data_IF_775293586887
#
_entry.id   IF_775293586887
#
_cell.length_a   1.000
_cell.length_b   1.000
_cell.length_c   1.000
_cell.angle_alpha   90.00
_cell.angle_beta   90.00
_cell.angle_gamma   90.00
#
_symmetry.space_group_name_H-M   'P 1'
#
loop_
_entity.id
_entity.type
_entity.pdbx_description
1 polymer ?
#
# COMPACT_ATOMS: atom_id res chain seq x y z
N UNK A 1 1.01 9.39 9.91
CA UNK A 1 0.83 10.98 9.56
C UNK A 1 0.35 11.65 10.88
N UNK A 2 0.45 12.76 10.92
CA UNK A 2 0.37 13.69 12.18
C UNK A 2 -0.74 13.32 13.01
N UNK A 3 -1.79 12.90 12.55
CA UNK A 3 -3.07 12.39 12.93
C UNK A 3 -3.10 10.89 13.75
N UNK A 4 -2.14 10.12 13.25
CA UNK A 4 -1.93 8.70 13.59
C UNK A 4 -2.93 7.98 12.60
N UNK A 5 -3.40 8.79 11.32
CA UNK A 5 -3.94 8.37 10.49
C UNK A 5 -3.29 7.50 9.03
N UNK A 6 -3.45 6.34 8.24
CA UNK A 6 -1.94 6.28 7.64
C UNK A 6 -3.08 6.87 6.39
N UNK A 7 -2.03 6.92 5.20
CA UNK A 7 -2.25 7.60 4.49
C UNK A 7 -3.16 6.66 3.11
N UNK A 8 -2.91 5.30 3.35
CA UNK A 8 -3.61 4.56 2.41
C UNK A 8 -5.33 4.10 3.02
N UNK A 9 -5.16 4.12 3.97
CA UNK A 9 -6.72 3.50 5.18
C UNK A 9 -7.29 4.79 4.65
N UNK A 10 -7.09 6.91 4.53
CA UNK A 10 -7.95 7.30 3.76
C UNK A 10 -8.05 7.31 2.52
N UNK A 11 -7.29 6.68 1.57
CA UNK A 11 -7.56 7.12 0.58
C UNK A 11 -8.49 5.88 0.35
N UNK A 12 -8.39 4.75 0.58
CA UNK A 12 -9.46 3.41 0.90
C UNK A 12 -10.56 4.16 1.34
N UNK A 13 -11.09 4.74 2.33
CA UNK A 13 -12.38 5.13 3.36
C UNK A 13 -12.77 6.29 2.26
N UNK A 14 -12.02 7.37 1.49
CA UNK A 14 -12.52 7.89 0.54
C UNK A 14 -13.24 7.55 -0.24
N UNK A 15 -12.60 6.19 -1.31
CA UNK A 15 -13.25 5.77 -2.40
C UNK A 15 -14.74 4.78 -1.60
N UNK A 16 -14.66 4.42 -0.62
CA UNK A 16 -15.79 3.72 -0.16
C UNK A 16 -16.84 4.67 0.04
N UNK A 17 -16.38 5.90 -0.02
CA UNK A 17 -17.54 7.20 0.39
C UNK A 17 -18.37 7.60 -0.72
N UNK A 18 -17.50 7.39 -1.99
CA UNK A 18 -18.26 7.49 -3.33
C UNK A 18 -19.23 6.62 -3.96
N UNK A 19 -19.77 7.08 -4.58
CA UNK A 19 -20.84 6.05 -4.89
C UNK A 19 -20.74 6.08 -6.59
N UNK A 20 -20.06 6.51 -7.61
CA UNK A 20 -19.54 6.36 -8.83
C UNK A 20 -18.92 5.05 -9.05
N UNK A 21 -19.52 4.41 -10.45
CA UNK A 21 -18.82 3.25 -10.76
C UNK A 21 -17.19 3.05 -10.63
N UNK A 22 -16.88 4.24 -11.23
CA UNK A 22 -15.38 3.83 -11.23
C UNK A 22 -14.73 3.23 -9.82
N UNK A 23 -15.18 4.71 -8.77
CA UNK A 23 -14.49 4.44 -7.44
C UNK A 23 -14.77 2.94 -7.12
N UNK A 24 -15.94 2.33 -7.28
CA UNK A 24 -16.48 1.41 -6.94
C UNK A 24 -15.29 -0.17 -7.25
N UNK A 25 -15.28 -0.14 -8.86
CA UNK A 25 -14.45 -0.82 -9.43
C UNK A 25 -13.06 -0.96 -8.64
N UNK A 26 -12.68 0.44 -8.31
CA UNK A 26 -11.18 0.42 -7.97
C UNK A 26 -10.92 -0.05 -6.48
N UNK A 27 -12.07 0.23 -5.50
CA UNK A 27 -12.51 0.00 -4.27
C UNK A 27 -12.27 -1.59 -3.94
N UNK A 28 -13.30 -2.39 -4.97
CA UNK A 28 -12.87 -4.13 -5.15
C UNK A 28 -11.59 -4.55 -5.80
N UNK A 29 -11.12 -3.99 -6.75
CA UNK A 29 -9.66 -4.11 -7.15
C UNK A 29 -8.67 -4.15 -5.94
N UNK A 30 -8.87 -3.10 -5.12
CA UNK A 30 -8.19 -2.79 -4.13
C UNK A 30 -7.91 -4.08 -3.28
N UNK A 31 -9.13 -4.36 -2.80
CA UNK A 31 -9.65 -5.51 -2.34
C UNK A 31 -9.59 -6.43 -2.05
N UNK A 32 -9.78 -7.21 -3.57
CA UNK A 32 -8.80 -8.29 -3.88
C UNK A 32 -7.67 -8.41 -3.90
N UNK A 33 -7.20 -7.82 -3.98
CA UNK A 33 -5.64 -7.20 -3.89
C UNK A 33 -5.05 -7.56 -2.77
N UNK A 34 -5.78 -7.11 -1.63
CA UNK A 34 -5.39 -7.03 -0.12
C UNK A 34 -5.46 -8.34 0.26
N UNK A 35 -6.87 -9.17 -0.30
CA UNK A 35 -7.03 -10.48 -0.17
C UNK A 35 -6.01 -11.25 -0.18
N UNK A 36 -5.72 -11.35 -1.34
CA UNK A 36 -4.48 -12.24 -2.18
C UNK A 36 -3.32 -12.10 -1.03
N UNK A 37 -2.88 -10.94 -0.99
CA UNK A 37 -1.97 -10.63 -0.27
C UNK A 37 -1.52 -11.35 1.26
N UNK A 38 -2.77 -10.92 1.87
CA UNK A 38 -3.09 -11.46 3.30
C UNK A 38 -2.96 -12.77 3.10
N UNK A 39 -3.18 -13.43 2.19
CA UNK A 39 -3.54 -15.18 2.25
C UNK A 39 -2.66 -16.21 1.72
N UNK A 40 -1.41 -15.09 0.70
CA UNK A 40 -0.55 -15.91 0.05
C UNK A 40 0.98 -15.07 -0.01
N UNK A 41 0.79 -14.05 1.35
CA UNK A 41 1.97 -13.25 1.23
C UNK A 41 2.81 -12.62 0.13
N UNK A 42 3.76 -12.59 -0.30
CA UNK A 42 4.55 -11.83 -0.75
C UNK A 42 5.19 -13.43 -2.02
N UNK A 43 4.52 -14.50 -1.79
CA UNK A 43 4.53 -15.53 -2.76
C UNK A 43 3.50 -15.11 -3.66
N UNK A 44 2.52 -14.66 -3.45
CA UNK A 44 1.42 -14.49 -4.98
C UNK A 44 2.53 -13.85 -6.09
N UNK A 45 2.71 -13.14 -6.25
CA UNK A 45 3.91 -12.46 -7.59
C UNK A 45 2.76 -11.51 -8.16
N UNK A 46 3.44 -11.62 -9.21
CA UNK A 46 2.98 -11.22 -10.63
C UNK A 46 1.24 -11.69 -10.83
N UNK A 47 0.18 -10.84 -11.79
CA UNK A 47 0.59 -9.17 -11.31
C UNK A 47 0.31 -8.88 -10.31
N UNK A 48 -0.27 -9.18 -9.14
CA UNK A 48 -0.56 -8.60 -7.73
C UNK A 48 0.38 -7.58 -6.79
N UNK A 49 1.87 -7.88 -7.10
CA UNK A 49 2.93 -7.36 -6.05
C UNK A 49 4.25 -7.41 -7.35
N UNK A 50 4.77 -6.01 -6.55
CA UNK A 50 6.61 -6.32 -7.22
C UNK A 50 7.18 -5.61 -6.08
N UNK A 51 8.38 -6.03 -6.12
CA UNK A 51 9.55 -5.95 -5.34
C UNK A 51 10.35 -4.78 -6.01
N UNK A 52 10.24 -3.69 -4.55
CA UNK A 52 10.71 -2.61 -5.20
C UNK A 52 11.98 -2.24 -4.96
N UNK A 53 12.34 -1.65 -3.81
CA UNK A 53 13.82 -1.74 -2.92
C UNK A 53 14.02 -2.20 -1.53
N UNK A 54 14.79 -3.12 -1.17
CA UNK A 54 14.72 -2.87 0.13
C UNK A 54 13.66 -3.94 0.67
N UNK A 55 13.32 -3.10 1.66
CA UNK A 55 11.64 -3.96 2.55
C UNK A 55 10.51 -3.35 1.65
N UNK A 56 10.61 -2.63 0.60
CA UNK A 56 9.43 -2.20 0.17
C UNK A 56 8.72 -2.44 -1.26
N UNK A 57 7.60 -2.81 -1.06
CA UNK A 57 6.96 -3.72 -2.56
C UNK A 57 6.05 -2.81 -2.66
N UNK A 58 5.06 -3.37 -3.84
CA UNK A 58 4.10 -2.56 -4.82
C UNK A 58 2.90 -3.19 -5.35
N UNK A 59 1.90 -3.30 -4.58
CA UNK A 59 0.51 -3.95 -5.03
C UNK A 59 0.09 -2.84 -5.86
N UNK A 60 -0.41 -3.69 -6.84
CA UNK A 60 -0.87 -3.23 -8.42
C UNK A 60 -2.03 -3.35 -8.68
N UNK A 61 -3.55 -3.35 -8.07
CA UNK A 61 -4.06 -3.53 -8.39
C UNK A 61 -4.96 -1.90 -9.45
N UNK A 62 -4.90 -2.94 -10.88
CA UNK A 62 -5.21 -1.62 -12.03
C UNK A 62 -4.36 -0.80 -12.06
N UNK A 63 -4.46 0.61 -12.03
CA UNK A 63 -3.07 1.82 -12.20
C UNK A 63 -3.16 2.17 -11.04
N UNK A 64 -3.56 2.24 -9.50
CA UNK A 64 -3.22 2.64 -8.09
C UNK A 64 -2.25 1.08 -7.84
N UNK A 65 -1.81 1.82 -7.18
CA UNK A 65 -0.05 1.61 -6.76
C UNK A 65 -0.43 1.69 -4.97
N UNK A 66 0.50 1.20 -4.51
CA UNK A 66 0.47 0.92 -2.95
C UNK A 66 1.51 0.11 -2.83
N UNK A 67 2.10 0.88 -1.78
CA UNK A 67 3.71 0.28 -1.83
C UNK A 67 3.20 0.13 -0.08
N UNK A 68 3.89 -1.13 0.37
CA UNK A 68 4.42 -1.53 1.63
C UNK A 68 4.99 -2.48 1.90
N UNK A 69 5.26 -2.46 3.07
CA UNK A 69 6.40 -3.53 3.66
C UNK A 69 5.92 -4.59 4.58
N UNK A 70 6.80 -5.53 4.76
CA UNK A 70 6.39 -7.08 5.68
C UNK A 70 6.83 -6.47 7.33
N UNK A 71 5.64 -6.77 8.07
CA UNK A 71 6.38 -6.49 9.32
C UNK A 71 5.58 -7.76 10.28
N UNK A 72 7.31 -8.04 10.98
CA UNK A 72 6.84 -9.43 11.84
C UNK A 72 6.97 -10.42 11.33
N UNK A 73 6.93 -10.30 9.40
CA UNK A 73 6.94 -11.97 8.73
C UNK A 73 5.28 -12.42 8.42
N UNK A 74 4.24 -12.17 9.20
CA UNK A 74 2.65 -12.23 9.20
C UNK A 74 1.85 -11.21 8.95
N UNK A 75 2.22 -9.93 9.24
CA UNK A 75 1.17 -8.52 8.96
C UNK A 75 2.34 -7.84 7.55
N UNK A 76 1.28 -6.86 6.97
CA UNK A 76 1.80 -5.91 5.95
C UNK A 76 0.74 -4.70 6.54
N UNK A 77 2.38 -3.47 6.37
CA UNK A 77 1.74 -2.17 6.78
C UNK A 77 1.84 -1.55 4.64
N UNK A 78 0.68 -1.02 4.89
CA UNK A 78 0.21 -0.09 4.17
C UNK A 78 1.07 1.37 3.82
N UNK A 79 1.57 0.96 3.21
CA UNK A 79 2.87 2.99 3.57
C UNK A 79 2.18 4.10 2.61
N UNK A 80 1.51 4.20 1.20
CA UNK A 80 1.55 4.94 0.68
C UNK A 80 1.28 4.92 -0.78
N UNK A 81 -0.17 5.51 -1.11
CA UNK A 81 -0.63 5.37 -1.94
C UNK A 81 -0.66 6.20 -3.16
N UNK A 82 -0.21 6.11 -4.83
CA UNK A 82 -0.47 7.63 -5.87
C UNK A 82 -0.83 6.58 -6.69
N UNK A 83 -0.96 6.84 -8.28
CA UNK A 83 -1.51 6.69 -9.69
C UNK A 83 -0.86 6.07 -10.49
N UNK A 84 -0.83 5.06 -11.25
CA UNK A 84 0.63 4.79 -11.99
C UNK A 84 0.45 5.80 -12.80
N UNK A 85 1.76 6.66 -13.11
CA UNK A 85 1.62 7.38 -14.60
C UNK A 85 2.90 7.38 -15.19
N UNK A 86 3.55 6.11 -15.32
CA UNK A 86 5.09 5.71 -16.05
C UNK A 86 5.33 4.48 -15.49
N UNK A 87 5.81 3.83 -16.77
CA UNK A 87 6.01 2.60 -16.39
C UNK A 87 6.95 1.94 -15.17
N UNK A 88 7.76 2.54 -15.13
CA UNK A 88 8.75 2.63 -13.30
C UNK A 88 7.61 3.12 -12.63
N UNK A 89 8.30 2.50 -11.52
CA UNK A 89 7.89 3.74 -10.29
C UNK A 89 8.68 4.72 -10.00
N UNK A 90 8.46 5.87 -9.64
CA UNK A 90 9.57 7.49 -9.63
C UNK A 90 9.95 6.70 -8.76
N UNK A 91 10.99 7.40 -8.05
CA UNK A 91 12.16 7.27 -7.00
C UNK A 91 11.67 8.23 -5.94
N UNK A 92 10.83 8.89 -6.06
CA UNK A 92 10.09 9.82 -5.33
C UNK A 92 9.12 9.16 -4.25
N UNK A 93 8.00 8.44 -4.67
CA UNK A 93 7.20 7.51 -4.28
C UNK A 93 7.73 6.62 -3.19
N UNK A 94 9.07 6.00 -3.76
CA UNK A 94 9.58 4.73 -2.95
C UNK A 94 10.18 5.47 -1.74
N UNK A 95 10.49 7.14 -2.19
CA UNK A 95 11.42 7.74 -0.85
C UNK A 95 10.29 7.90 0.65
N UNK A 96 9.15 8.42 -0.40
CA UNK A 96 7.74 9.26 0.53
C UNK A 96 7.60 7.53 1.39
N UNK A 97 7.58 6.27 0.79
CA UNK A 97 7.12 5.51 1.37
C UNK A 97 8.20 4.63 2.33
N UNK A 98 9.41 5.19 2.08
CA UNK A 98 10.49 4.62 3.32
C UNK A 98 10.12 6.08 4.52
N UNK A 99 9.85 7.06 4.29
CA UNK A 99 9.58 7.68 5.02
C UNK A 99 8.72 7.44 6.32
N UNK A 100 7.27 6.81 5.14
CA UNK A 100 6.41 6.23 6.22
C UNK A 100 6.72 4.74 6.57
N UNK A 101 7.46 3.97 6.79
CA UNK A 101 8.05 3.23 7.00
C UNK A 101 8.68 3.38 8.32
N UNK A 102 9.66 4.38 8.09
CA UNK A 102 10.36 5.06 9.90
C UNK A 102 9.68 5.47 10.78
N UNK A 103 8.42 6.58 10.52
CA UNK A 103 7.43 7.09 11.31
C UNK A 103 6.91 5.67 11.80
N UNK A 104 6.50 4.77 11.41
CA UNK A 104 5.37 3.85 11.75
C UNK A 104 6.59 2.46 12.57
N UNK A 105 7.20 2.54 12.30
CA UNK A 105 8.69 1.78 13.41
C UNK A 105 8.93 2.86 14.64
N UNK A 106 8.80 3.93 14.04
CA UNK A 106 9.51 4.98 15.70
C UNK A 106 7.93 5.08 16.27
N UNK A 107 6.88 4.88 16.02
CA UNK A 107 5.41 5.17 16.66
C UNK A 107 5.45 3.88 17.86
N UNK A 108 6.12 2.78 17.01
CA UNK A 108 5.87 1.18 17.21
C UNK A 108 6.41 1.33 18.44
N UNK A 109 7.67 1.83 18.59
CA UNK A 109 9.20 2.04 19.54
C UNK A 109 8.63 2.80 20.69
N UNK A 110 8.02 3.39 20.54
CA UNK A 110 7.39 4.78 21.16
C UNK A 110 6.40 3.59 22.49
N UNK A 111 5.29 3.19 21.46
CA UNK A 111 4.34 2.20 21.91
C UNK A 111 4.38 0.70 22.93
N UNK A 112 5.73 0.91 22.84
CA UNK A 112 6.46 -0.63 23.39
C UNK A 112 6.63 -0.77 24.72
#
# INVERSE_FOLDING_TARGET
DKNGNAPVEEYILELASKKDKNSRIKLNKIRDYIKVLSEYGTRCGEPYIKHLYSDIWELRPLRDRILFAAWDGERFILLHHFMKQTQKTPRREIEQAKRELEDFKRRSEDNA
#
